data_IF_339044078384
#
_entry.id   IF_339044078384
#
_cell.length_a   1.000
_cell.length_b   1.000
_cell.length_c   1.000
_cell.angle_alpha   90.00
_cell.angle_beta   90.00
_cell.angle_gamma   90.00
#
_symmetry.space_group_name_H-M   'P 1'
#
loop_
_entity.id
_entity.type
_entity.pdbx_description
1 polymer ?
#
# COMPACT_ATOMS: atom_id res chain seq x y z
N UNK A 1 11.97 4.85 -0.83
CA UNK A 1 11.78 3.67 -1.19
C UNK A 1 13.01 2.76 -0.74
N UNK A 2 13.18 2.51 0.72
CA UNK A 2 14.21 1.82 1.65
C UNK A 2 14.49 0.77 1.58
N UNK A 3 13.23 0.09 1.37
CA UNK A 3 12.97 -1.50 1.89
C UNK A 3 12.78 -2.63 0.91
N UNK A 4 12.70 -1.86 -0.33
CA UNK A 4 12.65 -3.39 -1.64
C UNK A 4 14.01 -2.90 -2.61
N UNK A 5 15.03 -2.05 -2.24
CA UNK A 5 15.90 -1.31 -3.19
C UNK A 5 15.31 -1.29 -4.76
N UNK A 6 13.90 -0.88 -4.68
CA UNK A 6 13.08 -0.63 -6.45
C UNK A 6 13.11 1.25 -6.38
N UNK A 7 13.93 1.38 -7.39
CA UNK A 7 13.99 2.72 -7.96
C UNK A 7 12.18 2.82 -8.71
N UNK A 8 11.41 2.38 -8.98
CA UNK A 8 10.28 3.07 -9.16
C UNK A 8 8.93 2.60 -9.16
N UNK A 9 8.22 4.19 -8.47
CA UNK A 9 7.35 4.57 -8.18
C UNK A 9 5.92 3.16 -8.58
N UNK A 10 6.41 3.56 -9.72
CA UNK A 10 5.08 3.40 -10.76
C UNK A 10 4.60 1.34 -10.70
N UNK A 11 5.92 0.87 -10.93
CA UNK A 11 6.32 -0.56 -11.21
C UNK A 11 5.89 -1.12 -9.66
N UNK A 12 5.96 -0.38 -8.54
CA UNK A 12 5.63 -0.60 -7.00
C UNK A 12 4.71 -0.57 -6.70
N UNK A 13 3.78 0.47 -7.41
CA UNK A 13 2.26 0.97 -6.58
C UNK A 13 1.66 -0.43 -7.83
N UNK A 14 2.09 -0.65 -8.74
CA UNK A 14 0.71 -1.51 -9.08
C UNK A 14 1.19 -3.16 -8.95
N UNK A 15 2.34 -3.12 -8.85
CA UNK A 15 2.75 -4.57 -8.66
C UNK A 15 2.57 -4.91 -7.42
N UNK A 16 2.87 -4.21 -6.13
CA UNK A 16 2.63 -4.56 -4.62
C UNK A 16 1.41 -3.66 -4.17
N UNK A 17 1.43 -2.47 -4.52
CA UNK A 17 0.73 -1.81 -3.55
C UNK A 17 -0.89 -2.31 -3.95
N UNK A 18 -1.11 -1.96 -5.15
CA UNK A 18 -2.68 -2.27 -6.01
C UNK A 18 -3.21 -3.63 -5.65
N UNK A 19 -2.58 -4.96 -5.57
CA UNK A 19 -2.80 -5.90 -5.46
C UNK A 19 -3.06 -6.02 -4.12
N UNK A 20 -2.54 -5.65 -3.07
CA UNK A 20 -3.10 -5.85 -1.97
C UNK A 20 -4.06 -4.57 -1.54
N UNK A 21 -3.82 -3.86 -1.84
CA UNK A 21 -5.13 -3.00 -2.09
C UNK A 21 -6.61 -3.65 -2.12
N UNK A 22 -7.08 -4.14 -3.79
CA UNK A 22 -7.40 -5.09 -4.06
C UNK A 22 -8.20 -5.82 -3.72
N UNK A 23 -7.48 -6.99 -2.74
CA UNK A 23 -7.16 -7.53 -1.91
C UNK A 23 -8.40 -7.34 -0.03
N UNK A 24 -7.97 -6.02 -0.23
CA UNK A 24 -8.39 -5.37 1.07
C UNK A 24 -7.40 -5.56 2.59
N UNK A 25 -6.49 -6.18 1.95
CA UNK A 25 -5.39 -6.45 2.95
C UNK A 25 -4.50 -4.91 3.88
N UNK A 26 -4.27 -3.79 3.02
CA UNK A 26 -4.05 -2.73 3.42
C UNK A 26 -4.99 -1.90 2.89
N UNK A 27 -5.29 -0.55 3.22
CA UNK A 27 -5.89 0.89 3.12
C UNK A 27 -4.78 1.98 3.28
N UNK A 28 -5.49 3.04 2.39
CA UNK A 28 -4.95 4.06 2.38
C UNK A 28 -5.34 5.01 3.65
N UNK A 29 -4.21 5.68 4.04
CA UNK A 29 -4.76 6.59 5.27
C UNK A 29 -5.54 8.11 5.22
N UNK A 30 -5.23 8.14 3.99
CA UNK A 30 -5.76 9.69 2.77
C UNK A 30 -6.78 9.36 1.63
N UNK A 31 -7.64 8.42 2.04
CA UNK A 31 -8.41 8.32 0.80
C UNK A 31 -9.02 9.46 -0.31
N UNK A 32 -9.61 10.11 0.30
CA UNK A 32 -9.80 11.78 -0.30
C UNK A 32 -8.27 12.23 -0.84
N UNK A 33 -7.35 11.85 -0.71
CA UNK A 33 -6.15 12.72 -1.79
C UNK A 33 -5.16 11.47 -2.02
N UNK A 34 -5.69 10.81 -2.92
CA UNK A 34 -4.98 9.71 -3.41
C UNK A 34 -2.92 10.22 -3.75
N UNK A 35 -3.14 11.11 -4.20
CA UNK A 35 -1.95 11.53 -4.79
C UNK A 35 -1.31 12.63 -3.85
N UNK A 36 -1.74 12.65 -2.20
CA UNK A 36 -1.32 13.29 -1.21
C UNK A 36 0.66 12.45 -1.07
N UNK A 37 1.25 13.53 -0.63
CA UNK A 37 2.72 13.40 -0.70
C UNK A 37 3.14 13.09 0.85
N UNK A 38 2.13 13.05 1.62
CA UNK A 38 1.71 12.61 2.91
C UNK A 38 1.10 11.29 3.29
N UNK A 39 0.50 10.72 2.17
CA UNK A 39 -0.23 9.38 1.65
C UNK A 39 0.43 8.53 2.26
N UNK A 40 0.20 7.32 3.35
CA UNK A 40 0.86 5.99 3.61
C UNK A 40 -0.40 5.03 3.24
N UNK A 41 0.31 3.83 3.88
CA UNK A 41 -0.85 2.80 4.00
C UNK A 41 -0.89 2.07 5.27
N UNK A 42 -1.79 1.41 5.99
CA UNK A 42 -1.67 0.99 6.76
C UNK A 42 -2.46 -0.82 6.78
N UNK A 43 -2.46 -1.60 7.29
CA UNK A 43 -2.86 -2.88 7.29
C UNK A 43 -4.27 -3.08 7.77
N UNK A 44 -5.01 -3.71 6.99
CA UNK A 44 -6.67 -3.73 7.56
C UNK A 44 -6.67 -4.91 8.64
N UNK A 45 -7.63 -4.94 9.49
CA UNK A 45 -7.91 -6.33 10.46
C UNK A 45 -7.74 -7.31 9.05
N UNK A 46 -7.94 -7.50 8.37
CA UNK A 46 -8.09 -8.58 7.10
C UNK A 46 -6.16 -9.05 6.85
N UNK A 47 -5.83 -7.95 6.64
CA UNK A 47 -4.35 -7.71 6.40
C UNK A 47 -3.63 -8.84 7.92
N UNK A 48 -3.94 -8.08 9.04
CA UNK A 48 -3.21 -8.29 10.29
C UNK A 48 -3.68 -10.39 10.66
N UNK A 49 -4.66 -10.56 10.25
CA UNK A 49 -5.01 -11.83 10.32
C UNK A 49 -4.41 -13.06 9.65
N UNK A 50 -3.43 -12.36 8.27
CA UNK A 50 -3.30 -13.32 7.44
C UNK A 50 -1.28 -12.96 7.98
N UNK A 51 -0.95 -12.22 8.55
CA UNK A 51 0.43 -12.02 9.11
C UNK A 51 0.67 -13.05 10.76
N UNK A 52 -0.42 -13.76 11.04
CA UNK A 52 -0.15 -13.91 11.96
C UNK A 52 0.29 -15.68 12.07
#
# INVERSE_FOLDING_TARGET
MGITGRSDRTKFRHQVLNPLLEAGLIEMTIPDKPRSSKQRYRLTERGRRILR
#
